data_IF_827096917931
#
_entry.id   IF_827096917931
#
_cell.length_a   1.000
_cell.length_b   1.000
_cell.length_c   1.000
_cell.angle_alpha   90.00
_cell.angle_beta   90.00
_cell.angle_gamma   90.00
#
_symmetry.space_group_name_H-M   'P 1'
#
loop_
_entity.id
_entity.type
_entity.pdbx_description
1 polymer ?
#
# COMPACT_ATOMS: atom_id res chain seq x y z
N UNK A 1 15.93 -5.55 -17.21
CA UNK A 1 17.30 -5.42 -18.20
C UNK A 1 16.74 -4.49 -19.59
N UNK A 2 17.62 -3.89 -19.76
CA UNK A 2 17.31 -2.94 -20.98
C UNK A 2 18.34 -2.85 -22.33
N UNK A 3 19.39 -3.56 -21.76
CA UNK A 3 20.60 -3.37 -22.82
C UNK A 3 20.98 -4.95 -22.94
N UNK A 4 21.96 -5.53 -24.05
CA UNK A 4 22.59 -6.39 -24.46
C UNK A 4 23.63 -6.53 -23.73
N UNK A 5 24.41 -5.71 -22.88
CA UNK A 5 25.36 -5.93 -21.92
C UNK A 5 24.34 -6.35 -20.39
N UNK A 6 23.59 -5.76 -19.98
CA UNK A 6 23.03 -6.43 -18.93
C UNK A 6 22.55 -7.55 -19.19
N UNK A 7 22.27 -7.96 -20.59
CA UNK A 7 21.58 -9.47 -20.59
C UNK A 7 23.01 -10.13 -20.87
N UNK A 8 23.95 -9.86 -20.93
CA UNK A 8 25.13 -10.84 -21.17
C UNK A 8 25.70 -11.05 -19.53
N UNK A 9 25.37 -9.99 -19.07
CA UNK A 9 25.85 -10.25 -17.31
C UNK A 9 24.93 -11.72 -16.62
N UNK A 10 23.63 -10.74 -16.70
CA UNK A 10 22.95 -11.87 -16.13
C UNK A 10 22.72 -13.72 -16.76
N UNK A 11 23.34 -13.80 -18.14
CA UNK A 11 23.99 -14.56 -18.58
C UNK A 11 24.80 -15.33 -17.89
N UNK A 12 25.43 -14.50 -17.93
CA UNK A 12 26.94 -15.46 -17.54
C UNK A 12 26.49 -16.04 -16.01
N UNK A 13 25.45 -15.23 -14.72
CA UNK A 13 25.18 -15.24 -13.40
C UNK A 13 24.59 -16.53 -13.81
N UNK A 14 23.65 -16.60 -14.76
CA UNK A 14 22.94 -18.25 -15.17
C UNK A 14 23.83 -19.27 -15.30
N UNK A 15 24.77 -19.18 -15.95
CA UNK A 15 25.93 -20.21 -16.24
C UNK A 15 26.89 -20.62 -14.69
N UNK A 16 26.90 -19.50 -14.06
CA UNK A 16 27.32 -19.91 -13.26
C UNK A 16 27.25 -20.93 -11.91
N UNK A 17 25.35 -20.50 -11.89
CA UNK A 17 24.12 -20.65 -10.71
C UNK A 17 22.89 -20.73 -11.67
N UNK A 18 22.92 -22.31 -12.10
CA UNK A 18 21.86 -22.82 -12.81
C UNK A 18 20.46 -23.20 -11.97
N UNK A 19 19.52 -22.67 -12.62
CA UNK A 19 18.24 -22.84 -11.89
C UNK A 19 17.09 -22.30 -13.49
N UNK A 20 15.56 -22.59 -12.64
CA UNK A 20 14.64 -22.17 -13.98
C UNK A 20 14.81 -20.73 -13.88
N UNK A 21 14.84 -20.35 -14.78
CA UNK A 21 14.84 -18.68 -15.36
C UNK A 21 13.64 -18.03 -15.69
N UNK A 22 12.92 -16.91 -14.69
CA UNK A 22 11.76 -16.32 -15.32
C UNK A 22 12.02 -15.11 -15.85
N UNK A 23 11.28 -14.61 -16.93
CA UNK A 23 11.99 -13.09 -17.11
C UNK A 23 10.27 -12.41 -17.90
N UNK A 24 10.72 -11.59 -18.07
CA UNK A 24 9.39 -10.31 -18.42
C UNK A 24 10.30 -9.35 -19.48
N UNK A 25 11.48 -9.90 -20.27
CA UNK A 25 12.03 -9.20 -21.14
C UNK A 25 10.44 -8.73 -22.43
N UNK A 26 10.18 -7.39 -23.03
CA UNK A 26 9.30 -7.28 -23.96
C UNK A 26 10.37 -7.00 -25.07
N UNK A 27 11.33 -6.46 -25.36
CA UNK A 27 12.28 -6.15 -26.35
C UNK A 27 12.27 -8.11 -26.88
N UNK A 28 12.31 -8.37 -28.40
CA UNK A 28 12.22 -9.42 -29.26
C UNK A 28 13.39 -10.16 -29.19
N UNK A 29 14.37 -9.08 -29.33
CA UNK A 29 15.70 -9.47 -29.54
C UNK A 29 16.03 -10.28 -28.31
N UNK A 30 16.62 -9.56 -27.01
CA UNK A 30 17.11 -9.61 -26.07
C UNK A 30 16.39 -10.75 -25.42
N UNK A 31 14.84 -11.20 -25.60
CA UNK A 31 14.23 -12.24 -24.82
C UNK A 31 14.68 -13.48 -25.83
N UNK A 32 15.06 -13.89 -27.08
CA UNK A 32 15.29 -14.64 -28.01
C UNK A 32 16.39 -15.15 -28.08
N UNK A 33 17.68 -14.19 -27.81
CA UNK A 33 18.91 -14.25 -26.90
C UNK A 33 18.83 -14.87 -25.47
N UNK A 34 18.27 -14.54 -25.28
CA UNK A 34 17.93 -15.18 -23.23
C UNK A 34 17.42 -16.55 -23.73
N UNK A 35 16.43 -16.79 -24.38
CA UNK A 35 15.92 -18.47 -24.40
C UNK A 35 17.41 -19.10 -25.44
N UNK A 36 17.84 -18.41 -25.99
CA UNK A 36 19.32 -19.33 -26.61
C UNK A 36 19.79 -19.75 -26.35
N UNK A 37 20.23 -18.68 -24.65
CA UNK A 37 21.83 -18.98 -24.32
C UNK A 37 21.21 -20.35 -23.30
N UNK A 38 19.60 -19.84 -22.55
CA UNK A 38 18.90 -21.36 -21.68
C UNK A 38 19.41 -22.43 -22.32
N UNK A 39 18.54 -22.63 -23.52
CA UNK A 39 18.79 -24.01 -24.75
C UNK A 39 20.00 -24.17 -24.63
N UNK A 40 21.01 -24.01 -24.73
CA UNK A 40 22.54 -23.70 -24.88
C UNK A 40 23.07 -24.57 -23.48
N UNK A 41 22.62 -24.20 -22.45
CA UNK A 41 23.20 -24.55 -20.87
C UNK A 41 22.03 -25.33 -20.59
N UNK A 42 21.06 -26.22 -21.47
CA UNK A 42 19.97 -27.18 -20.84
C UNK A 42 19.16 -26.43 -19.79
N UNK A 43 18.51 -25.33 -19.36
CA UNK A 43 18.04 -24.35 -18.76
C UNK A 43 16.55 -24.27 -19.12
N UNK A 44 16.05 -24.58 -18.24
CA UNK A 44 14.41 -24.29 -18.45
C UNK A 44 14.00 -22.94 -18.08
N UNK A 45 13.45 -22.16 -19.57
CA UNK A 45 13.33 -20.55 -19.40
C UNK A 45 11.82 -20.52 -19.40
N UNK A 46 11.03 -19.50 -19.16
CA UNK A 46 9.77 -19.17 -19.53
C UNK A 46 9.80 -17.29 -19.36
N UNK A 47 9.19 -17.11 -20.30
CA UNK A 47 8.28 -15.52 -20.12
C UNK A 47 7.00 -15.42 -19.47
N UNK A 48 6.98 -15.16 -18.21
CA UNK A 48 5.72 -14.70 -17.27
C UNK A 48 4.42 -14.54 -18.34
N UNK A 49 5.11 -12.66 -18.80
CA UNK A 49 3.96 -11.95 -19.36
C UNK A 49 3.43 -12.59 -20.75
N UNK A 50 4.42 -13.01 -21.57
CA UNK A 50 4.33 -13.55 -23.26
C UNK A 50 2.60 -13.61 -23.18
N UNK A 51 2.76 -14.89 -22.50
CA UNK A 51 1.64 -15.66 -22.65
C UNK A 51 -0.01 -14.67 -22.18
N UNK A 52 -0.07 -14.08 -21.35
CA UNK A 52 -1.36 -13.16 -21.21
C UNK A 52 -1.22 -11.92 -22.36
N UNK A 53 0.25 -10.97 -22.77
CA UNK A 53 0.02 -9.58 -23.85
C UNK A 53 -0.39 -10.72 -25.38
N UNK A 54 0.11 -12.12 -25.36
CA UNK A 54 -0.56 -12.67 -26.29
C UNK A 54 -2.07 -12.93 -26.72
N UNK A 55 -2.68 -13.05 -25.22
CA UNK A 55 -3.88 -13.57 -25.39
C UNK A 55 -4.61 -11.81 -25.87
N UNK A 56 -4.51 -10.75 -24.82
CA UNK A 56 -4.66 -9.32 -25.27
C UNK A 56 -4.67 -8.81 -26.82
N UNK A 57 -3.47 -9.17 -27.37
CA UNK A 57 -3.11 -9.08 -28.72
C UNK A 57 -3.93 -9.58 -29.77
N UNK A 58 -4.45 -10.95 -29.64
CA UNK A 58 -5.62 -11.94 -30.28
C UNK A 58 -7.13 -11.34 -30.47
N UNK A 59 -7.44 -10.80 -28.74
CA UNK A 59 -8.30 -10.50 -28.70
C UNK A 59 -8.64 -8.91 -28.89
N UNK A 60 -7.66 -8.18 -28.83
CA UNK A 60 -7.86 -6.16 -29.07
C UNK A 60 -7.37 -6.27 -30.62
N UNK A 61 -6.84 -7.47 -31.80
CA UNK A 61 -6.53 -6.94 -33.05
C UNK A 61 -5.37 -6.02 -32.62
N UNK A 62 -4.66 -6.28 -31.86
CA UNK A 62 -3.64 -4.54 -32.07
C UNK A 62 -2.19 -5.33 -32.06
N UNK A 63 -1.27 -4.97 -32.71
CA UNK A 63 0.40 -5.42 -33.23
C UNK A 63 0.82 -4.50 -31.95
N UNK A 64 1.34 -4.79 -30.82
CA UNK A 64 2.27 -4.03 -30.11
C UNK A 64 3.49 -3.67 -31.01
N UNK A 65 3.47 -2.07 -30.48
CA UNK A 65 4.20 -1.32 -30.48
C UNK A 65 5.22 -1.72 -29.43
N UNK A 66 5.76 -2.61 -29.38
CA UNK A 66 7.19 -2.10 -28.66
C UNK A 66 8.21 -1.39 -28.64
N UNK A 67 7.64 -0.64 -28.00
CA UNK A 67 8.02 0.96 -27.10
C UNK A 67 8.49 0.62 -26.14
N UNK A 68 10.18 0.16 -25.79
CA UNK A 68 10.62 0.51 -24.62
C UNK A 68 10.52 1.74 -24.33
N UNK A 69 9.58 2.24 -23.58
CA UNK A 69 9.92 3.38 -23.41
C UNK A 69 8.25 4.40 -23.80
N UNK A 70 7.64 3.72 -23.93
CA UNK A 70 6.14 4.31 -24.01
C UNK A 70 5.39 5.70 -22.68
N UNK A 71 6.56 6.21 -22.81
CA UNK A 71 6.87 7.18 -21.83
C UNK A 71 5.65 8.70 -22.23
N UNK A 72 4.88 8.78 -22.66
CA UNK A 72 3.56 9.62 -23.22
C UNK A 72 2.33 9.33 -23.15
N UNK A 73 1.76 8.16 -22.26
CA UNK A 73 0.40 8.25 -21.92
C UNK A 73 0.76 9.11 -20.05
N UNK A 74 1.51 9.25 -19.70
CA UNK A 74 2.07 9.65 -18.56
C UNK A 74 1.75 10.66 -17.53
N UNK A 75 0.58 11.27 -17.85
CA UNK A 75 -0.06 12.63 -17.43
C UNK A 75 -0.85 12.61 -16.04
N UNK A 76 -2.89 12.44 -16.38
CA UNK A 76 -3.18 12.70 -15.58
C UNK A 76 -3.29 11.74 -14.19
N UNK A 77 -3.26 10.15 -14.44
CA UNK A 77 -3.18 9.45 -13.30
C UNK A 77 -1.83 9.18 -12.66
N UNK A 78 -0.58 9.21 -13.49
CA UNK A 78 0.54 9.67 -12.59
C UNK A 78 0.36 10.75 -11.98
N UNK A 79 0.60 11.88 -11.90
CA UNK A 79 0.40 13.45 -11.65
C UNK A 79 -0.65 13.41 -10.55
N UNK A 80 -1.91 12.45 -10.60
CA UNK A 80 -2.53 12.16 -9.31
C UNK A 80 -2.01 11.33 -8.68
N UNK A 81 -1.00 10.40 -8.62
CA UNK A 81 -0.56 9.51 -7.76
C UNK A 81 0.37 10.19 -6.40
N UNK A 82 1.66 11.29 -8.11
CA UNK A 82 2.46 12.23 -7.30
C UNK A 82 1.93 12.97 -5.92
N UNK A 83 0.49 13.72 -6.57
CA UNK A 83 0.12 14.64 -5.79
C UNK A 83 -0.67 13.74 -4.84
N UNK A 84 -1.52 13.30 -4.48
CA UNK A 84 -1.41 11.84 -3.50
C UNK A 84 0.03 11.38 -2.38
N UNK A 85 0.59 11.11 -3.11
CA UNK A 85 1.62 10.35 -2.03
C UNK A 85 2.11 12.06 -1.56
N UNK A 86 2.92 13.46 -2.46
CA UNK A 86 3.22 14.20 -1.70
C UNK A 86 2.01 14.74 -0.61
N UNK A 87 1.00 14.70 -0.73
CA UNK A 87 -0.25 15.02 0.35
C UNK A 87 0.07 14.07 1.56
N UNK A 88 -0.20 12.54 1.14
CA UNK A 88 0.01 11.86 2.49
C UNK A 88 1.23 11.81 2.82
N UNK A 89 2.36 12.25 2.33
CA UNK A 89 3.51 12.46 3.66
C UNK A 89 3.70 13.85 4.16
N UNK A 90 2.88 14.44 4.02
CA UNK A 90 2.90 15.60 4.63
C UNK A 90 1.76 15.79 5.72
N UNK A 91 0.87 14.47 5.55
CA UNK A 91 0.13 14.22 6.94
C UNK A 91 0.22 12.97 7.24
N UNK A 92 1.46 12.45 7.26
CA UNK A 92 1.57 11.27 8.01
C UNK A 92 1.92 11.10 9.42
N UNK A 93 2.77 12.40 9.59
CA UNK A 93 3.61 12.70 11.25
C UNK A 93 2.43 13.46 11.85
N UNK A 94 1.33 13.64 11.36
CA UNK A 94 0.24 14.37 12.68
C UNK A 94 0.76 15.58 12.89
N UNK A 95 1.55 16.03 12.20
CA UNK A 95 2.01 17.50 12.83
C UNK A 95 1.13 18.48 11.20
N UNK A 96 0.06 17.80 10.80
CA UNK A 96 -0.13 18.81 9.60
C UNK A 96 -1.78 18.59 9.78
N UNK A 97 -2.47 19.23 10.39
CA UNK A 97 -4.33 18.94 10.50
C UNK A 97 -4.96 20.22 9.99
N UNK A 98 -3.73 21.29 9.44
CA UNK A 98 -4.88 21.83 8.17
C UNK A 98 -4.56 21.42 7.46
N UNK A 99 -6.12 21.68 6.48
CA UNK A 99 -6.23 20.94 5.35
C UNK A 99 -6.88 19.51 5.20
N UNK A 100 -7.57 18.98 6.49
CA UNK A 100 -8.06 17.71 6.25
C UNK A 100 -9.17 17.47 5.46
N UNK A 101 -9.52 18.51 5.32
CA UNK A 101 -11.10 18.06 4.38
C UNK A 101 -10.97 18.24 2.98
N UNK A 102 -9.19 18.50 2.27
CA UNK A 102 -9.10 17.80 0.95
C UNK A 102 -8.16 16.63 1.18
N UNK A 103 -8.29 15.74 1.96
CA UNK A 103 -8.02 14.18 1.89
C UNK A 103 -9.19 13.58 1.28
N UNK A 104 -9.18 12.51 0.77
CA UNK A 104 -10.12 12.05 -0.33
C UNK A 104 -10.20 11.05 1.27
N UNK A 105 -9.49 10.19 2.09
CA UNK A 105 -9.45 9.30 3.75
C UNK A 105 -8.89 9.49 4.66
N UNK A 106 -9.37 9.85 5.62
CA UNK A 106 -8.57 10.58 6.82
C UNK A 106 -8.74 8.18 7.97
N UNK A 107 -7.54 8.24 8.30
CA UNK A 107 -7.08 7.07 8.68
C UNK A 107 -7.13 7.35 9.79
N UNK A 108 -7.86 6.92 11.33
CA UNK A 108 -7.89 7.36 12.43
C UNK A 108 -7.46 5.83 13.06
N UNK A 109 -6.93 5.79 14.38
CA UNK A 109 -6.53 4.46 15.71
C UNK A 109 -5.17 5.12 16.17
N UNK A 110 -5.20 4.32 17.04
CA UNK A 110 -4.18 4.40 17.83
C UNK A 110 -2.80 3.70 17.08
N UNK A 111 -1.71 4.39 18.12
CA UNK A 111 -0.06 3.79 16.93
C UNK A 111 -0.14 1.99 16.97
N UNK A 112 0.27 1.32 16.08
CA UNK A 112 0.53 0.18 15.58
C UNK A 112 -0.75 -0.53 14.73
N UNK A 113 -1.12 0.32 14.38
CA UNK A 113 -2.82 0.08 13.45
C UNK A 113 -2.48 -0.48 12.08
N UNK A 114 -1.45 -0.09 11.87
CA UNK A 114 -0.59 -0.18 10.25
C UNK A 114 -0.76 0.99 9.64
N UNK A 115 -1.67 2.19 10.27
CA UNK A 115 -1.99 3.48 9.67
C UNK A 115 -1.15 4.33 8.08
N UNK A 116 -0.24 4.41 8.64
CA UNK A 116 1.11 4.75 8.01
C UNK A 116 1.62 3.62 6.61
N UNK A 117 1.88 2.69 6.77
CA UNK A 117 1.69 1.50 5.60
C UNK A 117 0.62 2.04 4.57
N UNK A 118 -0.36 1.80 5.13
CA UNK A 118 -1.94 1.56 4.40
C UNK A 118 -2.32 2.64 3.95
N UNK A 119 -1.56 4.24 4.07
CA UNK A 119 -1.78 5.39 4.42
C UNK A 119 -1.01 5.63 2.58
N UNK A 120 0.25 5.32 2.45
CA UNK A 120 1.41 5.36 1.38
C UNK A 120 0.84 4.38 0.41
N UNK A 121 0.35 2.98 0.59
CA UNK A 121 -0.37 2.22 0.15
C UNK A 121 -1.38 2.78 -1.12
N UNK A 122 -2.27 3.51 0.03
CA UNK A 122 -3.56 4.22 -0.81
C UNK A 122 -3.18 5.41 -1.65
N UNK A 123 -1.98 6.08 -1.42
CA UNK A 123 -1.20 6.80 -2.27
C UNK A 123 -1.02 6.78 -3.15
N UNK A 124 -0.11 5.76 -3.37
CA UNK A 124 0.02 4.95 -4.50
C UNK A 124 -1.20 4.39 -5.93
N UNK A 125 -1.91 4.69 -5.11
CA UNK A 125 -3.27 4.44 -5.93
C UNK A 125 -3.76 5.94 -6.28
N UNK A 126 -3.53 6.86 -5.88
CA UNK A 126 -3.54 8.12 -6.35
C UNK A 126 -4.72 8.53 -5.33
N UNK A 127 -4.51 8.17 -3.81
CA UNK A 127 -5.72 8.44 -3.08
C UNK A 127 -5.09 9.48 -2.03
N UNK A 128 -5.46 10.75 -1.91
CA UNK A 128 -4.81 11.82 -0.81
C UNK A 128 -5.44 10.75 0.49
N UNK A 129 -4.60 10.63 1.09
CA UNK A 129 -4.96 10.02 2.97
C UNK A 129 -3.91 11.09 3.64
N UNK A 130 -4.67 11.21 5.18
CA UNK A 130 -4.18 12.01 6.01
C UNK A 130 -4.37 10.87 7.37
N UNK A 131 -3.16 10.75 8.27
CA UNK A 131 -3.34 10.00 9.61
C UNK A 131 -3.40 10.93 10.58
N UNK A 132 -4.32 10.50 10.91
CA UNK A 132 -4.65 11.20 12.52
C UNK A 132 -4.65 9.90 13.65
N UNK A 133 -3.10 9.87 14.55
CA UNK A 133 -3.48 9.25 15.47
C UNK A 133 -3.76 9.83 16.39
N UNK A 134 -4.81 8.70 17.43
CA UNK A 134 -5.16 8.53 18.54
C UNK A 134 -4.46 8.25 19.43
N UNK A 135 -4.80 9.23 20.66
CA UNK A 135 -4.16 8.93 21.60
C UNK A 135 -4.84 9.57 23.07
N UNK A 136 -5.43 8.66 23.82
CA UNK A 136 -6.56 8.95 24.95
C UNK A 136 -6.43 10.10 25.60
N UNK A 137 -5.21 10.54 25.93
CA UNK A 137 -4.60 11.79 26.74
C UNK A 137 -4.68 12.70 25.99
N UNK A 138 -4.60 12.70 24.67
CA UNK A 138 -4.76 14.13 23.94
C UNK A 138 -6.01 14.06 23.25
N UNK A 139 -6.78 15.36 23.11
CA UNK A 139 -7.83 15.14 22.19
C UNK A 139 -7.93 15.55 20.66
N UNK A 140 -8.60 14.91 20.20
CA UNK A 140 -8.83 14.82 18.35
C UNK A 140 -8.68 15.77 18.04
N UNK A 141 -8.08 16.27 17.24
CA UNK A 141 -7.85 17.85 16.14
C UNK A 141 -9.50 18.01 16.20
N UNK A 142 -9.74 19.52 16.79
CA UNK A 142 -11.35 19.57 16.47
C UNK A 142 -12.35 19.64 15.05
N UNK A 143 -10.89 19.76 13.90
CA UNK A 143 -10.82 19.76 12.16
C UNK A 143 -11.92 18.28 12.09
N UNK A 144 -11.07 17.17 13.02
CA UNK A 144 -11.72 15.38 12.84
C UNK A 144 -13.63 15.98 12.64
N UNK A 145 -13.97 16.52 13.63
CA UNK A 145 -15.11 16.80 13.63
C UNK A 145 -15.89 17.17 12.93
N UNK A 146 -15.36 18.70 12.27
CA UNK A 146 -15.99 19.31 11.00
C UNK A 146 -15.69 19.09 9.82
N UNK A 147 -14.82 18.34 9.37
CA UNK A 147 -14.76 17.57 7.96
C UNK A 147 -16.00 16.86 7.35
N UNK A 148 -16.32 17.52 6.18
CA UNK A 148 -17.50 16.58 5.58
C UNK A 148 -17.22 15.81 4.29
N UNK A 149 -15.73 16.11 3.67
CA UNK A 149 -15.46 15.68 2.32
C UNK A 149 -15.03 13.88 2.55
N UNK A 150 -13.98 14.14 2.97
CA UNK A 150 -13.21 12.90 3.18
C UNK A 150 -14.10 11.61 3.49
N UNK A 151 -13.35 10.49 3.51
CA UNK A 151 -14.37 9.71 4.71
C UNK A 151 -13.07 9.02 5.53
N UNK A 152 -13.69 9.06 6.66
CA UNK A 152 -13.27 8.50 8.23
C UNK A 152 -13.45 7.18 8.23
N UNK A 153 -11.95 6.31 8.73
CA UNK A 153 -12.15 5.02 8.65
C UNK A 153 -10.72 4.69 9.82
N UNK A 154 -11.96 4.20 10.92
CA UNK A 154 -10.80 4.00 11.92
C UNK A 154 -10.61 2.27 11.79
N UNK A 155 -8.86 2.24 12.24
CA UNK A 155 -8.16 1.47 12.32
C UNK A 155 -8.19 1.13 13.65
N UNK A 156 -7.97 -0.82 13.35
CA UNK A 156 -8.29 -1.37 14.97
C UNK A 156 -7.27 -2.20 15.25
N UNK A 157 -6.49 -3.02 16.13
CA UNK A 157 -6.09 -4.63 15.97
C UNK A 157 -6.36 -5.33 17.19
N UNK A 158 -6.18 -6.21 17.31
CA UNK A 158 -6.25 -6.83 18.53
C UNK A 158 -5.36 -6.39 19.23
N UNK A 159 -5.61 -6.55 21.12
CA UNK A 159 -4.29 -6.12 22.11
C UNK A 159 -2.86 -7.19 22.01
N UNK A 160 -3.04 -7.93 21.86
CA UNK A 160 -2.21 -9.19 21.49
C UNK A 160 -1.20 -8.81 20.34
N UNK A 161 -1.69 -8.33 19.18
CA UNK A 161 -1.32 -8.11 18.53
C UNK A 161 -0.15 -6.65 18.22
N UNK A 162 -1.27 -5.42 18.54
CA UNK A 162 -0.49 -4.47 19.48
C UNK A 162 0.66 -4.16 20.42
N UNK A 163 0.00 -5.34 21.42
CA UNK A 163 1.84 -5.74 22.22
C UNK A 163 2.97 -6.19 21.47
N UNK A 164 2.71 -6.97 21.02
CA UNK A 164 3.68 -7.90 20.33
C UNK A 164 4.27 -6.97 19.32
N UNK A 165 3.66 -6.24 18.46
CA UNK A 165 4.58 -5.05 17.82
C UNK A 165 5.19 -3.82 18.17
N UNK A 166 4.84 -3.51 19.75
CA UNK A 166 4.90 -2.76 20.30
C UNK A 166 6.24 -3.05 21.29
N UNK A 167 6.34 -4.53 20.98
CA UNK A 167 7.46 -5.02 22.05
C UNK A 167 8.76 -5.69 20.90
N UNK A 168 8.91 -5.57 19.90
CA UNK A 168 9.27 -5.77 18.90
C UNK A 168 10.55 -4.52 18.61
N UNK A 169 9.84 -3.37 18.67
CA UNK A 169 10.25 -1.94 18.11
C UNK A 169 10.79 -2.02 19.42
N UNK A 170 10.51 -2.42 20.83
CA UNK A 170 11.25 -2.08 21.84
C UNK A 170 12.56 -2.89 21.91
N UNK A 171 12.32 -4.25 21.26
CA UNK A 171 13.71 -5.21 21.42
C UNK A 171 14.95 -4.78 20.75
N UNK A 172 14.77 -3.99 19.47
CA UNK A 172 15.52 -3.09 18.82
C UNK A 172 16.43 -2.51 19.42
N UNK A 173 15.67 -1.55 20.44
CA UNK A 173 15.76 -0.33 21.05
C UNK A 173 16.30 -1.08 22.66
N UNK A 174 17.18 -1.78 22.89
CA UNK A 174 17.22 -2.37 24.43
C UNK A 174 16.77 -2.17 25.86
N UNK A 175 15.65 -2.50 25.46
CA UNK A 175 14.58 -2.66 27.51
C UNK A 175 13.61 -3.77 27.20
N UNK A 176 13.38 -4.37 27.66
CA UNK A 176 12.39 -4.74 28.98
C UNK A 176 11.94 -5.65 29.76
N UNK A 177 11.81 -5.73 30.79
CA UNK A 177 11.27 -7.07 31.74
C UNK A 177 9.80 -7.06 31.87
N UNK A 178 9.20 -8.14 32.81
CA UNK A 178 8.01 -9.17 32.34
C UNK A 178 6.77 -8.27 33.00
N UNK A 179 7.20 -6.83 33.81
CA UNK A 179 5.68 -6.38 34.55
C UNK A 179 5.19 -5.19 33.68
N UNK A 180 5.92 -4.55 32.70
CA UNK A 180 5.93 -3.63 31.82
C UNK A 180 4.78 -4.16 30.76
N UNK A 181 4.67 -5.64 30.80
CA UNK A 181 3.88 -5.99 29.62
C UNK A 181 2.41 -6.25 30.07
N UNK A 182 2.01 -6.24 31.59
CA UNK A 182 0.53 -6.56 32.19
C UNK A 182 -0.15 -5.23 31.82
N UNK A 183 0.90 -4.28 32.16
CA UNK A 183 0.77 -2.63 32.35
C UNK A 183 0.52 -2.02 30.55
N UNK A 184 1.16 -2.43 29.95
CA UNK A 184 1.03 -2.46 28.50
C UNK A 184 -0.42 -2.80 27.69
N UNK A 185 -0.92 -4.01 28.35
CA UNK A 185 -2.35 -4.68 28.25
C UNK A 185 -3.44 -3.77 28.33
N UNK A 186 -3.11 -3.57 29.32
CA UNK A 186 -4.50 -2.71 29.88
C UNK A 186 -4.43 -1.31 29.38
N UNK A 187 -3.53 -0.40 29.15
CA UNK A 187 -3.03 0.27 28.74
C UNK A 187 -3.89 0.64 26.51
N UNK A 188 -3.26 -0.02 26.22
CA UNK A 188 -3.93 -0.98 24.73
C UNK A 188 -5.39 -1.17 24.60
N UNK A 189 -5.88 -1.60 25.61
CA UNK A 189 -7.41 -2.17 25.53
C UNK A 189 -8.25 -0.64 25.97
N UNK A 190 -7.94 0.57 26.96
CA UNK A 190 -8.12 1.74 27.39
C UNK A 190 -8.31 2.37 25.77
N UNK A 191 -6.97 2.69 24.83
CA UNK A 191 -6.70 3.06 23.95
C UNK A 191 -7.76 2.74 22.79
N UNK A 192 -7.92 1.22 22.58
CA UNK A 192 -8.43 0.53 21.65
C UNK A 192 -10.18 1.26 21.90
N UNK A 193 -10.57 1.19 23.18
CA UNK A 193 -12.28 1.69 23.94
C UNK A 193 -12.20 2.78 22.83
N UNK A 194 -11.04 3.93 23.49
CA UNK A 194 -11.32 4.89 23.18
C UNK A 194 -11.58 5.54 21.80
N UNK A 195 -10.86 4.91 21.02
CA UNK A 195 -10.99 4.43 19.65
C UNK A 195 -12.24 4.10 18.54
N UNK A 196 -12.95 2.58 19.56
CA UNK A 196 -14.26 2.72 19.10
C UNK A 196 -15.17 3.45 19.52
N UNK A 197 -15.18 4.21 21.14
CA UNK A 197 -16.30 4.93 21.13
C UNK A 197 -16.40 6.23 20.16
N UNK A 198 -14.77 6.87 19.24
CA UNK A 198 -14.92 7.66 18.85
C UNK A 198 -15.42 7.04 17.39
N UNK A 199 -15.15 6.47 16.74
CA UNK A 199 -15.66 5.89 15.73
C UNK A 199 -17.31 5.37 15.54
N UNK A 200 -17.94 5.03 16.52
CA UNK A 200 -19.23 4.71 17.20
C UNK A 200 -20.21 5.95 17.21
N UNK A 201 -19.48 7.20 17.72
CA UNK A 201 -19.65 8.40 17.84
C UNK A 201 -20.10 8.85 16.89
N UNK A 202 -19.29 9.43 15.63
CA UNK A 202 -19.08 10.05 14.52
C UNK A 202 -19.40 8.95 13.39
N UNK A 203 -20.20 7.81 13.33
CA UNK A 203 -20.17 6.58 12.62
C UNK A 203 -19.24 6.41 11.55
N UNK A 204 -18.02 6.62 12.10
CA UNK A 204 -16.97 5.84 11.29
C UNK A 204 -16.90 4.60 11.04
N UNK A 205 -16.41 4.08 9.73
CA UNK A 205 -16.13 2.35 9.33
C UNK A 205 -15.02 1.98 10.42
N UNK A 206 -15.51 1.04 11.14
CA UNK A 206 -14.14 0.34 11.89
C UNK A 206 -13.80 -0.48 10.78
N UNK A 207 -12.23 -0.77 10.64
CA UNK A 207 -11.85 -1.99 9.84
C UNK A 207 -10.43 -2.89 11.09
N UNK A 208 -10.94 -3.78 11.51
CA UNK A 208 -10.02 -4.97 12.12
C UNK A 208 -9.01 -5.15 11.20
N UNK A 209 -7.69 -5.24 11.52
CA UNK A 209 -6.25 -5.00 10.75
C UNK A 209 -5.91 -6.36 11.07
N UNK A 210 -5.92 -6.68 12.59
CA UNK A 210 -5.31 -7.89 12.83
C UNK A 210 -4.38 -8.94 12.17
N UNK A 211 -4.97 -8.83 11.35
CA UNK A 211 -4.50 -10.43 10.48
C UNK A 211 -5.02 -10.11 8.77
N UNK A 212 -4.75 -9.12 8.71
CA UNK A 212 -5.07 -8.33 7.02
C UNK A 212 -4.04 -7.89 6.77
N UNK A 213 -3.60 -8.12 5.84
CA UNK A 213 -2.55 -7.16 4.76
C UNK A 213 -2.69 -5.93 4.80
N UNK A 214 -1.20 -5.41 4.21
CA UNK A 214 -1.83 -4.13 3.92
C UNK A 214 -2.95 -3.37 2.29
N UNK A 215 -2.32 -4.46 1.72
CA UNK A 215 -3.22 -4.68 0.45
C UNK A 215 -4.84 -4.70 0.31
N UNK A 216 -4.91 -5.77 1.32
CA UNK A 216 -6.34 -6.15 2.10
C UNK A 216 -7.19 -5.29 2.90
N UNK A 217 -6.51 -4.26 3.97
CA UNK A 217 -6.51 -3.11 4.18
C UNK A 217 -6.92 -2.46 3.42
N UNK A 218 -6.73 -1.79 2.65
CA UNK A 218 -6.55 -0.77 1.41
C UNK A 218 -8.07 -0.86 0.84
N UNK A 219 -7.75 -2.48 -0.20
CA UNK A 219 -8.87 -2.77 -0.54
C UNK A 219 -10.27 -2.43 -0.29
N UNK A 220 -10.49 -2.76 1.15
CA UNK A 220 -11.84 -2.75 2.13
C UNK A 220 -11.92 -1.07 2.05
N UNK A 221 -10.96 -0.41 2.64
CA UNK A 221 -10.97 1.25 2.41
C UNK A 221 -11.73 1.26 0.71
N UNK A 222 -10.86 1.29 0.04
CA UNK A 222 -11.62 1.34 -1.51
C UNK A 222 -12.88 1.38 -1.99
N UNK A 223 -12.95 0.05 -0.91
CA UNK A 223 -15.02 -0.45 -1.43
C UNK A 223 -15.67 1.04 -0.99
N UNK A 224 -15.16 0.97 0.81
CA UNK A 224 -16.05 1.89 1.28
C UNK A 224 -16.20 3.55 0.79
N UNK A 225 -14.90 3.90 -0.20
CA UNK A 225 -14.51 5.20 -0.85
C UNK A 225 -15.53 5.44 -1.95
N UNK A 226 -15.62 4.15 -2.75
CA UNK A 226 -16.11 3.79 -3.92
C UNK A 226 -17.58 4.01 -3.66
N UNK A 227 -18.15 3.27 -1.87
CA UNK A 227 -19.79 3.63 -2.23
C UNK A 227 -19.88 4.79 -1.28
N UNK A 228 -19.30 5.56 -0.68
CA UNK A 228 -19.50 6.89 -0.45
C UNK A 228 -19.35 7.70 -1.86
N UNK A 229 -18.81 7.81 -2.91
CA UNK A 229 -19.03 8.26 -3.90
C UNK A 229 -20.20 7.85 -4.68
N UNK A 230 -20.49 6.27 -4.98
CA UNK A 230 -21.64 6.96 -5.80
C UNK A 230 -23.08 6.66 -4.76
N UNK A 231 -22.77 6.68 -3.66
CA UNK A 231 -24.25 7.54 -3.09
C UNK A 231 -24.59 8.86 -3.06
N UNK A 232 -23.15 9.72 -3.10
CA UNK A 232 -23.15 10.97 -3.71
C UNK A 232 -23.67 11.46 -4.82
N UNK A 233 -23.60 10.74 -5.67
CA UNK A 233 -23.26 11.07 -7.34
C UNK A 233 -25.32 10.65 -7.36
N UNK A 234 -25.87 9.93 -6.46
CA UNK A 234 -27.24 9.38 -6.67
C UNK A 234 -28.35 10.25 -5.99
N UNK A 235 -27.75 11.24 -5.37
CA UNK A 235 -28.74 12.49 -4.66
C UNK A 235 -28.76 13.98 -4.87
N UNK A 236 -27.38 13.91 -6.35
CA UNK A 236 -27.71 15.07 -7.26
C UNK A 236 -28.05 14.76 -8.59
#
# INVERSE_FOLDING_TARGET
>A
MRTQKQLDRAIAEIETAPGIVLYTLVDRELSSRLEQKCREFGIPCLSVLQPVLSLFQSYLGAETAAQVGAQHTLDAQYFKRIDAMNFTMMHDDGQIVDDLDQADVVLVGISRTSKTPTAIYLANRGIKTANVPLVPSIPPPPQLATIANPLVVALIASPERISQIRQNRMLGLNAVHAADTYVDRQAIAEELAFTKRLASRHNWPLIDVTRRSIEETAAAIVSLLNDRRRERLGHD
#
